data_IF_626779718100
#
_entry.id   IF_626779718100
#
_cell.length_a   1.000
_cell.length_b   1.000
_cell.length_c   1.000
_cell.angle_alpha   90.00
_cell.angle_beta   90.00
_cell.angle_gamma   90.00
#
_symmetry.space_group_name_H-M   'P 1'
#
loop_
_entity.id
_entity.type
_entity.pdbx_description
1 polymer ?
#
# COMPACT_ATOMS: atom_id res chain seq x y z
N UNK A 1 -26.52 -49.93 14.78
CA UNK A 1 -25.00 -48.90 14.64
C UNK A 1 -24.32 -49.07 15.57
N UNK A 2 -23.36 -49.06 15.29
CA UNK A 2 -22.35 -49.41 15.83
C UNK A 2 -21.15 -47.89 16.64
N UNK A 3 -21.13 -47.67 17.83
CA UNK A 3 -20.46 -46.71 18.40
C UNK A 3 -19.05 -46.03 17.63
N UNK A 4 -18.98 -47.19 16.79
CA UNK A 4 -17.27 -46.74 15.69
C UNK A 4 -17.94 -45.53 14.50
N UNK A 5 -19.30 -45.98 13.68
CA UNK A 5 -19.93 -45.15 13.22
C UNK A 5 -20.30 -43.83 13.55
N UNK A 6 -20.51 -43.64 14.64
CA UNK A 6 -20.77 -42.51 15.38
C UNK A 6 -19.35 -41.16 15.31
N UNK A 7 -18.57 -41.93 15.95
CA UNK A 7 -17.20 -41.65 15.97
C UNK A 7 -16.66 -40.80 14.82
N UNK A 8 -16.84 -42.38 13.35
CA UNK A 8 -16.36 -41.69 12.26
C UNK A 8 -16.93 -40.64 11.73
N UNK A 9 -18.38 -40.23 11.69
CA UNK A 9 -19.13 -39.65 11.30
C UNK A 9 -19.15 -38.17 11.68
N UNK A 10 -18.93 -37.61 13.28
CA UNK A 10 -19.04 -36.45 13.69
C UNK A 10 -17.41 -36.34 13.90
N UNK A 11 -16.12 -36.98 14.20
CA UNK A 11 -14.69 -36.91 14.10
C UNK A 11 -14.39 -36.22 13.05
N UNK A 12 -14.72 -37.08 11.36
CA UNK A 12 -13.92 -36.45 10.28
C UNK A 12 -14.26 -35.45 10.19
N UNK A 13 -16.13 -34.98 9.74
CA UNK A 13 -16.21 -33.39 10.08
C UNK A 13 -15.71 -32.18 10.77
N UNK A 14 -15.54 -32.80 12.15
CA UNK A 14 -15.11 -31.92 12.99
C UNK A 14 -13.59 -31.69 12.69
N UNK A 15 -12.46 -32.78 12.75
CA UNK A 15 -11.12 -32.67 12.25
C UNK A 15 -11.27 -31.45 10.95
N UNK A 16 -12.13 -31.72 10.14
CA UNK A 16 -12.08 -31.04 8.44
C UNK A 16 -12.63 -29.06 8.99
N UNK A 17 -13.68 -29.47 9.97
CA UNK A 17 -13.68 -27.61 10.23
C UNK A 17 -12.95 -27.29 10.93
N UNK A 18 -11.83 -27.40 11.84
CA UNK A 18 -10.92 -27.55 12.52
C UNK A 18 -9.82 -27.18 11.69
N UNK A 19 -9.32 -27.59 10.81
CA UNK A 19 -8.73 -27.57 9.64
C UNK A 19 -8.81 -26.15 8.68
N UNK A 20 -10.24 -25.73 8.43
CA UNK A 20 -10.77 -25.01 7.67
C UNK A 20 -10.61 -23.50 8.53
N UNK A 21 -11.35 -24.23 9.72
CA UNK A 21 -11.21 -22.56 10.59
C UNK A 21 -9.66 -22.21 10.86
N UNK A 22 -8.41 -22.49 11.04
CA UNK A 22 -7.36 -22.92 11.14
C UNK A 22 -6.76 -21.99 9.97
N UNK A 23 -7.12 -22.33 8.57
CA UNK A 23 -6.29 -21.78 7.32
C UNK A 23 -7.59 -20.32 7.50
N UNK A 24 -8.70 -20.46 7.63
CA UNK A 24 -8.95 -19.06 7.60
C UNK A 24 -8.62 -18.19 8.42
N UNK A 25 -8.48 -18.16 9.73
CA UNK A 25 -8.13 -17.44 10.92
C UNK A 25 -6.28 -17.02 10.22
N UNK A 26 -5.71 -17.75 9.85
CA UNK A 26 -4.22 -17.68 9.29
C UNK A 26 -4.50 -16.66 7.93
N UNK A 27 -5.44 -16.62 6.92
CA UNK A 27 -5.56 -15.87 5.76
C UNK A 27 -6.23 -14.63 6.56
N UNK A 28 -7.11 -14.45 7.55
CA UNK A 28 -7.37 -13.04 8.09
C UNK A 28 -6.42 -12.39 8.97
N UNK A 29 -5.86 -13.19 9.56
CA UNK A 29 -4.66 -12.46 10.08
C UNK A 29 -3.48 -11.95 9.17
N UNK A 30 -3.17 -12.91 8.27
CA UNK A 30 -2.51 -12.10 7.26
C UNK A 30 -2.83 -10.70 6.40
N UNK A 31 -4.31 -10.75 6.47
CA UNK A 31 -4.96 -9.82 5.76
C UNK A 31 -4.88 -8.49 6.30
N UNK A 32 -5.07 -8.67 7.46
CA UNK A 32 -4.93 -7.30 8.34
C UNK A 32 -3.63 -6.68 8.83
N UNK A 33 -2.24 -7.68 8.77
CA UNK A 33 -0.84 -7.49 8.74
C UNK A 33 -0.75 -6.59 7.65
N UNK A 34 -1.03 -7.33 6.17
CA UNK A 34 -1.41 -6.41 4.82
C UNK A 34 -1.63 -5.21 4.57
N UNK A 35 -3.02 -4.66 5.60
CA UNK A 35 -3.84 -3.58 5.33
C UNK A 35 -2.93 -2.54 6.51
N UNK A 36 -2.01 -2.90 7.19
CA UNK A 36 -1.22 -2.55 8.08
C UNK A 36 -0.32 -2.15 7.28
N UNK A 37 0.76 -2.45 6.92
CA UNK A 37 1.66 -2.46 6.07
C UNK A 37 1.65 -1.42 5.00
N UNK A 38 0.70 -1.80 4.09
CA UNK A 38 -0.18 -0.95 2.84
C UNK A 38 -0.50 0.31 3.30
N UNK A 39 -1.20 0.29 4.81
CA UNK A 39 -1.18 2.01 5.26
C UNK A 39 0.09 2.52 4.99
N UNK A 40 1.15 2.05 6.25
CA UNK A 40 2.35 2.63 6.53
C UNK A 40 2.87 2.84 5.41
N UNK A 41 3.21 1.99 4.07
CA UNK A 41 4.05 2.42 3.14
C UNK A 41 3.36 3.59 2.54
N UNK A 42 2.15 3.70 2.17
CA UNK A 42 1.54 4.62 1.70
C UNK A 42 1.84 6.06 2.87
N UNK A 43 1.02 6.42 3.81
CA UNK A 43 2.20 7.57 4.75
C UNK A 43 3.85 7.85 4.38
N UNK A 44 4.57 6.44 4.60
CA UNK A 44 5.92 7.20 3.98
C UNK A 44 6.02 7.71 2.67
N UNK A 45 5.07 7.29 1.55
CA UNK A 45 5.42 7.76 0.51
C UNK A 45 4.51 9.17 0.29
N UNK A 46 3.58 9.12 0.96
CA UNK A 46 3.22 10.60 1.04
C UNK A 46 3.99 11.87 2.01
N UNK A 47 4.74 11.41 2.99
CA UNK A 47 5.79 12.01 3.29
C UNK A 47 6.94 12.12 2.51
N UNK A 48 7.60 11.37 1.80
CA UNK A 48 8.27 11.07 0.90
C UNK A 48 8.02 12.72 -0.24
N UNK A 49 6.73 12.24 -0.91
CA UNK A 49 6.41 13.50 -2.25
C UNK A 49 6.10 14.11 -1.26
N UNK A 50 5.64 15.03 -0.38
CA UNK A 50 5.39 16.32 0.52
C UNK A 50 7.28 17.04 0.75
N UNK A 51 8.13 16.12 1.24
CA UNK A 51 9.65 16.22 1.02
C UNK A 51 10.12 16.82 0.16
N UNK A 52 10.08 16.10 -1.06
CA UNK A 52 10.49 16.46 -2.70
C UNK A 52 10.13 17.87 -2.82
N UNK A 53 8.40 17.86 -2.19
CA UNK A 53 7.71 18.68 -3.07
C UNK A 53 8.53 20.12 -2.53
N UNK A 54 8.21 20.13 -1.56
CA UNK A 54 9.03 22.11 -0.47
C UNK A 54 10.24 21.90 -1.00
N UNK A 55 11.00 20.91 -1.10
CA UNK A 55 12.54 20.96 -1.44
C UNK A 55 12.63 21.46 -2.82
N UNK A 56 11.53 21.12 -3.87
CA UNK A 56 12.30 21.69 -5.35
C UNK A 56 11.39 23.05 -5.50
N UNK A 57 10.27 22.97 -5.07
CA UNK A 57 9.08 23.95 -4.59
C UNK A 57 10.18 25.35 -4.75
N UNK A 58 11.20 25.03 -3.32
CA UNK A 58 11.67 26.50 -3.04
C UNK A 58 12.87 26.76 -3.74
N UNK A 59 13.50 25.76 -4.38
CA UNK A 59 14.26 25.70 -5.55
C UNK A 59 13.67 26.60 -6.82
N UNK A 60 12.46 26.25 -6.86
CA UNK A 60 11.67 27.18 -8.50
C UNK A 60 12.47 25.93 -9.78
N UNK A 61 12.86 24.52 -9.55
CA UNK A 61 12.62 23.75 -10.22
C UNK A 61 13.08 22.22 -9.84
N UNK A 62 12.84 21.34 -10.80
CA UNK A 62 12.54 20.56 -10.56
C UNK A 62 13.55 19.33 -11.57
N UNK A 63 14.65 18.88 -11.62
CA UNK A 63 15.33 18.33 -12.60
C UNK A 63 14.46 16.92 -12.86
N UNK A 64 14.90 16.82 -13.92
CA UNK A 64 13.91 15.70 -14.81
C UNK A 64 14.60 13.78 -14.08
N UNK A 65 15.45 13.57 -13.31
CA UNK A 65 15.14 12.07 -12.22
C UNK A 65 14.28 13.17 -11.34
N UNK A 66 13.81 14.01 -10.46
CA UNK A 66 13.46 14.40 -9.64
C UNK A 66 12.04 14.27 -9.71
N UNK A 67 11.73 14.71 -11.09
CA UNK A 67 10.24 14.29 -11.62
C UNK A 67 10.13 12.80 -11.98
N UNK A 68 10.80 12.29 -12.52
CA UNK A 68 10.62 10.75 -12.49
C UNK A 68 10.36 10.13 -11.23
N UNK A 69 11.60 10.20 -10.19
CA UNK A 69 11.14 10.06 -8.94
C UNK A 69 9.72 10.48 -8.03
N UNK A 70 9.87 11.34 -8.54
CA UNK A 70 8.26 11.59 -7.37
C UNK A 70 7.55 10.83 -8.24
N UNK A 71 7.19 10.69 -9.72
CA UNK A 71 6.12 10.53 -10.36
C UNK A 71 6.09 8.63 -10.27
N UNK A 72 6.80 8.44 -10.14
CA UNK A 72 7.14 7.03 -9.21
C UNK A 72 6.62 6.84 -7.61
N UNK A 73 7.18 7.67 -7.18
CA UNK A 73 6.41 7.55 -6.18
C UNK A 73 4.86 7.94 -5.95
N UNK A 74 4.41 8.64 -6.72
CA UNK A 74 3.14 9.15 -6.65
C UNK A 74 2.33 7.56 -7.50
N UNK A 75 2.72 7.01 -8.28
CA UNK A 75 1.99 5.66 -8.91
C UNK A 75 2.03 4.89 -7.75
N UNK A 76 2.94 4.73 -7.52
CA UNK A 76 2.96 3.65 -6.03
C UNK A 76 1.91 3.99 -4.93
N UNK A 77 1.95 5.22 -4.56
CA UNK A 77 0.61 5.65 -3.77
C UNK A 77 -0.28 5.95 -4.02
N UNK A 78 -1.06 5.82 -5.40
CA UNK A 78 -2.70 6.05 -5.86
C UNK A 78 -2.38 4.64 -6.28
N UNK A 79 -1.69 3.52 -6.48
CA UNK A 79 -1.93 1.81 -6.38
C UNK A 79 -2.37 1.44 -5.01
N UNK A 80 -2.05 1.86 -3.60
CA UNK A 80 -2.27 1.79 -2.65
C UNK A 80 -3.84 2.16 -1.97
N UNK A 81 -4.57 2.97 -2.60
CA UNK A 81 -5.40 3.46 -2.56
C UNK A 81 -5.94 4.58 -2.20
N UNK A 82 -6.74 4.94 -3.26
CA UNK A 82 -7.33 5.96 -4.01
C UNK A 82 -7.78 7.70 -2.58
N UNK A 83 -7.27 8.46 -2.51
CA UNK A 83 -7.92 9.26 -1.82
C UNK A 83 -8.00 10.93 -1.85
N UNK A 84 -7.07 11.01 -3.51
CA UNK A 84 -6.89 12.25 -4.61
C UNK A 84 -5.86 13.13 -3.71
N UNK A 85 -5.83 13.10 -2.42
CA UNK A 85 -4.97 14.18 -1.93
C UNK A 85 -3.45 14.47 -2.22
N UNK A 86 -2.99 13.73 -2.63
CA UNK A 86 -1.77 13.73 -3.73
C UNK A 86 -1.79 14.68 -5.01
N UNK A 87 -2.74 14.03 -5.67
CA UNK A 87 -2.88 14.54 -7.13
C UNK A 87 -3.03 15.76 -7.22
N UNK A 88 -3.58 16.91 -6.30
CA UNK A 88 -2.89 18.24 -6.69
C UNK A 88 -1.44 18.37 -6.91
N UNK A 89 -0.92 18.00 -5.24
CA UNK A 89 0.73 18.03 -5.25
C UNK A 89 1.42 17.73 -5.85
N UNK A 90 0.74 16.26 -6.98
CA UNK A 90 1.54 16.02 -8.33
C UNK A 90 1.66 16.52 -9.72
N UNK A 91 0.08 17.34 -9.78
CA UNK A 91 0.16 18.30 -11.12
C UNK A 91 0.96 19.66 -10.59
N UNK A 92 1.16 20.26 -9.61
CA UNK A 92 1.78 21.63 -9.45
C UNK A 92 3.12 21.00 -9.39
N UNK A 93 3.84 20.03 -8.97
CA UNK A 93 5.22 19.22 -9.05
C UNK A 93 5.23 19.41 -10.79
N UNK A 94 4.65 18.75 -11.39
CA UNK A 94 4.76 18.18 -13.22
C UNK A 94 5.03 19.73 -13.55
N UNK A 95 4.14 21.01 -12.88
CA UNK A 95 4.47 22.20 -13.50
C UNK A 95 5.53 22.84 -13.39
N UNK A 96 6.45 22.20 -12.17
CA UNK A 96 7.91 23.01 -12.09
C UNK A 96 8.87 23.06 -13.52
N UNK A 97 9.62 24.03 -13.31
CA UNK A 97 10.75 23.95 -14.85
C UNK A 97 11.55 22.55 -14.74
N UNK A 98 11.87 21.79 -15.45
CA UNK A 98 13.60 20.99 -15.44
C UNK A 98 14.48 21.49 -15.29
N UNK A 99 14.68 22.88 -15.81
CA UNK A 99 16.16 23.42 -16.30
C UNK A 99 16.27 24.14 -14.63
N UNK A 100 17.42 24.25 -14.28
CA UNK A 100 18.12 25.18 -13.17
C UNK A 100 17.35 26.75 -14.00
N UNK A 101 16.99 27.35 -12.72
CA UNK A 101 17.08 29.33 -13.52
C UNK A 101 18.84 29.80 -13.43
N UNK A 102 18.99 30.30 -14.43
CA UNK A 102 19.70 31.04 -15.00
C UNK A 102 20.75 31.77 -13.90
N UNK A 103 21.62 31.63 -13.55
CA UNK A 103 22.07 32.43 -12.08
C UNK A 103 22.77 33.80 -12.40
#
# INVERSE_FOLDING_TARGET
>A
MTVYQWLCLLGIPALIAAAFKYLYSQIKHNSEDSKALKAGIQALLRAQMISDFNKYSEKGYAPIYARDNFENCWKQYHSLGVNGVMDDLHMKFLELPTDAPEA
#
